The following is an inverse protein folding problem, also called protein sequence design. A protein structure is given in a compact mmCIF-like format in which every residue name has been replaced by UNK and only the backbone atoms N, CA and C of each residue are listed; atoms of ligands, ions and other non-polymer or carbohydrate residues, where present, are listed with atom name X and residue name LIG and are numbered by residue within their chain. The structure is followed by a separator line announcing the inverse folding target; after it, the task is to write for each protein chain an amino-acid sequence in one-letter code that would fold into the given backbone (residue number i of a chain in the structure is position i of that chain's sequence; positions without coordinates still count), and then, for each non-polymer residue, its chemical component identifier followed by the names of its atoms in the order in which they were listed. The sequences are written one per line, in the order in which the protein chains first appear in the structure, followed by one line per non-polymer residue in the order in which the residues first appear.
data_IF_804707683534
#
_entry.id   IF_804707683534
#
_cell.length_a   1.000
_cell.length_b   1.000
_cell.length_c   1.000
_cell.angle_alpha   90.00
_cell.angle_beta   90.00
_cell.angle_gamma   90.00
#
_symmetry.space_group_name_H-M   'P 1'
#
loop_
_entity.id
_entity.type
_entity.pdbx_description
1 polymer ?
#
# COMPACT_ATOMS: atom_id res chain seq x y z
N UNK A 1 -33.29 7.85 88.08
CA UNK A 1 -33.30 9.12 87.57
C UNK A 1 -33.08 9.86 86.19
N UNK A 2 -33.95 9.87 85.49
CA UNK A 2 -33.35 10.86 84.19
C UNK A 2 -32.75 9.87 83.37
N UNK A 3 -32.79 9.34 82.01
CA UNK A 3 -33.44 9.86 80.88
C UNK A 3 -32.15 10.23 80.10
N UNK A 4 -31.31 9.82 78.95
CA UNK A 4 -31.93 10.48 77.21
C UNK A 4 -31.46 9.12 76.39
N UNK A 5 -32.16 8.56 75.58
CA UNK A 5 -32.20 7.93 74.41
C UNK A 5 -31.51 8.93 73.41
N UNK A 6 -30.61 7.91 72.79
CA UNK A 6 -30.01 8.65 71.26
C UNK A 6 -29.94 7.38 70.56
N UNK A 7 -30.48 7.46 69.58
CA UNK A 7 -30.78 6.65 68.41
C UNK A 7 -30.04 7.53 67.24
N UNK A 8 -28.72 6.90 66.75
CA UNK A 8 -28.68 7.74 65.52
C UNK A 8 -28.04 6.42 64.60
N UNK A 9 -28.81 6.41 63.80
CA UNK A 9 -28.90 6.17 62.46
C UNK A 9 -27.47 5.60 61.64
N UNK A 10 -26.83 4.03 61.44
CA UNK A 10 -26.10 3.66 60.10
C UNK A 10 -26.36 4.21 58.78
N UNK A 11 -25.64 5.67 58.70
CA UNK A 11 -25.17 6.00 57.46
C UNK A 11 -23.83 4.76 56.63
N UNK A 12 -24.20 3.99 56.06
CA UNK A 12 -23.80 3.40 54.86
C UNK A 12 -23.24 4.46 54.02
N UNK A 13 -22.66 5.22 53.89
CA UNK A 13 -22.22 5.94 53.23
C UNK A 13 -21.79 4.96 52.19
N UNK A 14 -22.54 4.10 51.11
CA UNK A 14 -22.11 3.47 49.61
C UNK A 14 -21.41 4.57 48.69
N UNK A 15 -20.64 5.19 48.82
CA UNK A 15 -19.33 5.76 48.04
C UNK A 15 -19.13 4.63 47.02
N UNK A 16 -20.02 4.21 46.50
CA UNK A 16 -19.93 4.05 44.79
C UNK A 16 -18.94 4.95 44.31
N UNK A 17 -17.41 5.21 44.43
CA UNK A 17 -16.47 5.46 43.90
C UNK A 17 -16.64 5.04 42.57
N UNK A 18 -17.84 6.00 41.70
CA UNK A 18 -18.10 6.35 40.80
C UNK A 18 -16.19 6.80 40.31
N UNK A 19 -15.75 6.26 39.22
CA UNK A 19 -14.77 6.71 38.69
C UNK A 19 -14.84 7.63 37.79
N UNK A 20 -15.47 8.72 38.16
CA UNK A 20 -14.81 9.74 37.13
C UNK A 20 -13.54 9.94 36.33
N UNK A 21 -13.95 9.19 35.54
CA UNK A 21 -12.63 9.18 34.71
C UNK A 21 -12.28 10.61 34.02
N UNK A 22 -11.40 11.67 33.91
CA UNK A 22 -10.95 12.49 33.75
C UNK A 22 -10.83 12.18 31.98
N UNK A 23 -11.52 12.91 31.31
CA UNK A 23 -11.00 12.94 30.26
C UNK A 23 -10.21 14.09 29.54
N UNK A 24 -8.87 13.75 29.16
CA UNK A 24 -7.75 15.17 28.90
C UNK A 24 -8.26 15.45 27.56
N UNK A 25 -8.33 16.64 27.90
CA UNK A 25 -8.44 17.12 26.29
C UNK A 25 -7.51 18.05 26.05
N UNK A 26 -6.69 17.99 24.33
CA UNK A 26 -5.59 18.72 24.45
C UNK A 26 -5.71 19.34 23.51
N UNK A 27 -5.62 20.79 23.10
CA UNK A 27 -6.01 21.19 21.39
C UNK A 27 -4.30 21.79 21.25
N UNK A 28 -4.78 22.19 20.35
CA UNK A 28 -3.45 22.40 19.14
C UNK A 28 -1.84 21.88 19.92
N UNK A 29 -2.25 21.10 19.54
CA UNK A 29 -0.85 20.83 20.35
C UNK A 29 0.41 20.32 19.70
N UNK A 30 1.35 20.24 19.67
CA UNK A 30 3.24 19.56 19.25
C UNK A 30 3.26 18.96 19.88
N UNK A 31 4.13 17.46 19.67
CA UNK A 31 4.90 16.38 20.49
C UNK A 31 6.19 16.42 19.46
N UNK A 32 7.12 16.03 20.03
CA UNK A 32 8.36 16.16 19.45
C UNK A 32 9.52 14.75 19.98
N UNK A 33 9.90 14.06 19.26
CA UNK A 33 10.69 13.16 20.17
C UNK A 33 12.00 13.05 19.31
N UNK A 34 13.34 12.81 20.24
CA UNK A 34 14.85 12.76 19.55
C UNK A 34 15.52 11.63 20.07
N UNK A 35 16.24 10.71 19.31
CA UNK A 35 17.23 9.81 19.36
C UNK A 35 18.12 10.40 20.64
N UNK A 36 19.32 9.33 21.15
CA UNK A 36 20.25 9.37 21.89
C UNK A 36 21.07 10.37 21.70
N UNK A 37 21.41 10.68 20.08
CA UNK A 37 22.57 11.83 19.03
C UNK A 37 22.12 12.44 19.37
N UNK A 38 20.89 13.41 19.93
CA UNK A 38 20.32 14.19 19.78
C UNK A 38 19.19 14.93 18.26
N UNK A 39 19.41 13.90 17.79
CA UNK A 39 18.81 13.55 16.31
C UNK A 39 17.47 13.43 16.37
N UNK A 40 16.26 14.43 15.67
CA UNK A 40 14.98 14.65 16.13
C UNK A 40 14.45 12.91 15.38
N UNK A 41 13.49 12.26 16.39
CA UNK A 41 13.31 11.20 15.34
C UNK A 41 12.07 10.61 15.14
N UNK A 42 10.83 12.00 15.59
CA UNK A 42 9.48 12.47 15.38
C UNK A 42 8.93 13.52 15.58
N UNK A 43 8.14 14.14 14.68
CA UNK A 43 7.02 15.34 15.79
C UNK A 43 5.55 14.76 15.28
N UNK A 44 5.03 15.41 16.01
CA UNK A 44 3.17 14.85 15.22
C UNK A 44 2.34 16.20 16.25
N UNK A 45 1.61 16.85 15.44
CA UNK A 45 0.82 17.70 15.93
C UNK A 45 -0.75 17.24 15.24
N UNK A 46 -1.66 17.89 16.16
CA UNK A 46 -2.89 17.75 15.72
C UNK A 46 -3.93 19.30 16.18
N UNK A 47 -5.18 19.14 15.95
CA UNK A 47 -6.18 20.34 16.54
C UNK A 47 -6.46 19.81 17.25
N UNK A 48 -7.58 18.68 18.31
CA UNK A 48 -7.62 18.01 19.08
C UNK A 48 -6.84 16.55 19.15
N UNK A 49 -6.75 15.94 20.46
CA UNK A 49 -6.46 14.86 21.09
C UNK A 49 -7.74 15.00 22.58
N UNK A 50 -7.68 13.50 22.52
CA UNK A 50 -8.84 13.14 23.68
C UNK A 50 -8.07 12.27 24.13
N UNK A 51 -7.29 12.10 25.47
CA UNK A 51 -6.83 10.81 26.05
C UNK A 51 -8.14 10.29 26.50
N UNK A 52 -8.05 8.94 26.17
CA UNK A 52 -8.77 7.71 27.21
C UNK A 52 -7.87 6.82 27.83
N UNK A 53 -8.70 5.85 28.63
CA UNK A 53 -7.03 5.23 29.36
C UNK A 53 -6.58 4.12 28.60
N UNK A 54 -6.97 3.74 27.27
CA UNK A 54 -6.74 3.15 26.41
C UNK A 54 -5.92 3.49 25.42
N UNK A 55 -6.92 4.36 24.97
CA UNK A 55 -6.33 5.14 23.72
C UNK A 55 -6.37 6.70 23.41
N UNK A 56 -6.11 7.23 22.43
CA UNK A 56 -5.71 8.65 22.20
C UNK A 56 -6.66 8.86 20.92
N UNK A 57 -7.46 9.45 20.99
CA UNK A 57 -8.38 9.89 19.78
C UNK A 57 -7.29 11.09 19.54
N UNK A 58 -7.40 11.23 17.86
CA UNK A 58 -6.31 12.67 17.59
C UNK A 58 -7.27 12.98 16.13
N UNK A 59 -7.62 14.48 16.21
CA UNK A 59 -8.16 15.23 15.13
C UNK A 59 -7.46 15.87 14.03
N UNK A 60 -7.35 15.68 12.78
CA UNK A 60 -5.85 16.36 11.63
C UNK A 60 -4.94 16.14 12.56
N UNK A 61 -4.77 14.59 12.21
CA UNK A 61 -3.16 14.49 12.91
C UNK A 61 -2.08 14.51 11.60
N UNK A 62 -0.74 15.26 11.74
CA UNK A 62 0.21 15.36 10.45
C UNK A 62 1.18 14.92 11.76
N UNK A 63 1.92 13.94 11.47
CA UNK A 63 3.29 12.87 11.46
C UNK A 63 4.26 13.68 10.57
N UNK A 64 5.83 13.57 11.45
CA UNK A 64 6.48 13.17 10.54
C UNK A 64 7.68 12.17 11.20
N UNK A 65 8.61 11.32 10.65
CA UNK A 65 9.19 10.71 10.77
C UNK A 65 10.33 10.47 10.41
N UNK A 66 11.25 10.52 10.88
CA UNK A 66 12.82 10.79 10.46
C UNK A 66 13.96 9.44 10.51
N UNK A 67 13.98 9.14 9.22
CA UNK A 67 15.25 7.79 9.09
C UNK A 67 16.24 8.31 8.52
N UNK A 68 17.36 7.29 8.36
CA UNK A 68 18.96 7.96 7.63
C UNK A 68 18.35 8.25 6.45
N UNK A 69 18.54 9.56 5.79
CA UNK A 69 18.35 10.05 4.35
C UNK A 69 16.77 9.87 3.67
N UNK A 70 15.76 10.00 4.68
CA UNK A 70 14.62 10.31 4.19
C UNK A 70 14.18 10.81 5.57
N UNK A 71 12.82 11.62 5.15
CA UNK A 71 11.56 11.77 5.91
C UNK A 71 9.78 11.42 5.76
N UNK A 72 9.73 10.89 6.30
CA UNK A 72 8.09 10.49 6.38
C UNK A 72 6.91 11.12 6.88
N UNK A 73 6.05 11.95 6.23
CA UNK A 73 5.24 12.66 6.55
C UNK A 73 3.58 11.79 6.62
N UNK A 74 2.76 11.69 7.44
CA UNK A 74 1.87 10.67 7.51
C UNK A 74 0.64 12.12 7.95
N UNK A 75 -0.42 11.64 7.66
CA UNK A 75 -1.53 12.99 7.23
C UNK A 75 -3.16 12.06 7.37
N UNK A 76 -3.77 12.11 7.98
CA UNK A 76 -5.42 11.62 8.21
C UNK A 76 -5.60 13.10 8.96
N UNK A 77 -7.26 13.05 9.07
CA UNK A 77 -8.27 13.99 9.74
C UNK A 77 -8.53 13.24 10.89
N UNK A 78 -9.03 12.14 11.11
CA UNK A 78 -8.48 10.76 12.60
C UNK A 78 -7.64 9.89 12.66
N UNK A 79 -7.31 10.19 13.87
CA UNK A 79 -5.86 9.03 14.05
C UNK A 79 -6.71 8.58 15.53
N UNK A 80 -6.58 7.40 15.54
CA UNK A 80 -6.52 6.67 17.36
C UNK A 80 -5.05 5.80 17.64
N UNK A 81 -4.64 6.33 18.33
CA UNK A 81 -3.50 5.61 18.93
C UNK A 81 -3.77 4.54 20.15
N UNK A 82 -3.48 3.49 20.43
CA UNK A 82 -3.25 2.51 21.56
C UNK A 82 -2.13 2.77 21.79
N UNK A 83 -2.35 3.02 23.87
CA UNK A 83 -1.20 3.77 24.44
C UNK A 83 -0.46 2.40 24.72
N UNK A 84 -0.68 1.12 25.27
CA UNK A 84 -0.64 -0.11 25.48
C UNK A 84 0.84 -0.90 24.38
N UNK A 85 0.16 -1.00 22.75
CA UNK A 85 0.81 -1.55 22.15
C UNK A 85 1.55 -0.19 21.21
N UNK A 86 0.68 0.89 20.94
CA UNK A 86 1.72 1.79 20.06
C UNK A 86 0.72 1.11 18.57
N UNK A 87 -0.19 0.52 18.66
CA UNK A 87 -1.03 0.63 17.55
C UNK A 87 -1.75 1.68 16.62
N UNK A 88 -1.47 2.20 15.78
CA UNK A 88 -2.14 3.49 15.09
C UNK A 88 -3.28 2.65 13.99
N UNK A 89 -4.56 3.55 14.38
CA UNK A 89 -5.50 3.57 13.09
C UNK A 89 -5.44 5.03 12.64
N UNK A 90 -5.14 5.24 11.50
CA UNK A 90 -5.76 6.64 10.70
C UNK A 90 -6.75 6.42 9.83
N UNK A 91 -7.47 7.47 9.75
CA UNK A 91 -8.92 7.37 8.56
C UNK A 91 -9.32 8.49 8.46
N UNK A 92 -10.04 8.54 6.94
CA UNK A 92 -10.41 9.64 6.52
C UNK A 92 -8.99 10.49 6.02
N UNK A 93 -9.14 10.52 4.35
CA UNK A 93 -7.75 11.27 3.67
C UNK A 93 -6.52 10.62 4.77
N UNK A 94 -6.18 9.65 4.85
CA UNK A 94 -4.86 9.16 4.57
C UNK A 94 -3.74 9.53 3.71
N UNK A 95 -2.97 10.00 3.98
CA UNK A 95 -1.83 10.56 3.07
C UNK A 95 -0.09 10.48 3.71
N UNK A 96 0.01 9.83 2.81
CA UNK A 96 1.49 9.42 3.17
C UNK A 96 2.70 9.46 2.14
N UNK A 97 3.81 10.15 2.37
CA UNK A 97 4.50 10.78 1.60
C UNK A 97 6.21 10.64 1.93
N UNK A 98 6.95 10.37 1.69
CA UNK A 98 8.56 10.81 1.61
C UNK A 98 8.96 11.71 1.07
N UNK A 99 10.40 11.75 1.63
CA UNK A 99 11.00 13.30 0.84
C UNK A 99 11.68 12.73 -0.58
N UNK A 100 11.59 11.65 -1.12
CA UNK A 100 11.86 11.26 -2.20
C UNK A 100 10.80 11.37 -3.43
N UNK A 101 9.86 11.32 -2.68
CA UNK A 101 8.57 11.84 -3.72
C UNK A 101 7.90 10.34 -3.57
N UNK A 102 7.76 9.44 -3.24
CA UNK A 102 6.82 8.26 -3.18
C UNK A 102 5.62 8.40 -1.87
N UNK A 103 4.33 8.29 -2.53
CA UNK A 103 3.10 8.90 -1.94
C UNK A 103 2.00 7.53 -1.98
N UNK A 104 1.28 7.74 -0.80
CA UNK A 104 0.55 6.36 -0.29
C UNK A 104 -0.81 7.41 -0.11
N UNK A 105 -2.09 6.65 -0.88
CA UNK A 105 -3.35 7.84 -0.31
C UNK A 105 -4.60 6.47 0.06
N UNK A 106 -5.17 6.76 0.71
CA UNK A 106 -6.70 5.32 1.01
C UNK A 106 -7.65 6.64 2.45
N UNK A 107 -8.03 5.86 2.55
CA UNK A 107 -9.53 6.02 3.79
C UNK A 107 -9.07 5.94 4.84
N UNK A 108 -8.39 4.56 5.08
CA UNK A 108 -7.99 4.44 6.12
C UNK A 108 -6.88 3.08 6.25
N UNK A 109 -6.08 3.52 7.14
CA UNK A 109 -5.03 2.76 7.17
C UNK A 109 -4.43 1.63 8.92
N UNK A 110 -4.49 0.62 9.10
CA UNK A 110 -3.63 -0.11 10.72
C UNK A 110 -2.25 -0.04 10.17
N UNK A 111 -1.95 0.36 10.83
CA UNK A 111 -0.30 0.46 11.54
C UNK A 111 -0.01 -0.49 12.77
N UNK A 112 0.32 -1.48 12.68
CA UNK A 112 0.99 -2.14 14.41
C UNK A 112 1.99 -2.57 14.29
N UNK A 113 2.43 -1.66 15.20
CA UNK A 113 3.83 -1.48 15.45
C UNK A 113 4.99 -2.55 15.88
N UNK A 114 4.60 -3.64 16.51
CA UNK A 114 5.25 -4.99 16.84
C UNK A 114 5.27 -5.87 16.02
N UNK A 115 4.09 -5.73 15.38
CA UNK A 115 4.29 -6.55 13.88
C UNK A 115 4.86 -6.07 12.70
N UNK A 116 5.41 -4.88 13.06
CA UNK A 116 6.12 -4.29 11.64
C UNK A 116 5.22 -4.22 10.47
N UNK A 117 3.51 -4.19 10.49
CA UNK A 117 2.83 -4.61 9.16
C UNK A 117 1.47 -3.15 9.26
N UNK A 118 1.57 -2.74 8.17
CA UNK A 118 0.65 -2.11 7.49
C UNK A 118 -0.29 -2.63 7.08
N UNK A 119 -1.80 -1.96 7.11
CA UNK A 119 -2.78 -3.10 6.68
C UNK A 119 -4.28 -1.55 6.03
N UNK A 120 -4.53 -1.74 5.01
CA UNK A 120 -5.90 -1.42 4.17
C UNK A 120 -6.56 -2.03 3.98
N UNK A 121 -7.79 -2.38 3.97
CA UNK A 121 -8.96 -2.96 2.79
C UNK A 121 -9.82 -1.85 1.89
N UNK A 122 -9.17 -0.91 2.24
CA UNK A 122 -9.93 0.32 1.31
C UNK A 122 -9.19 0.57 0.04
N UNK A 123 -9.96 1.14 -1.07
CA UNK A 123 -8.97 1.60 -2.27
C UNK A 123 -7.26 1.92 -1.75
N UNK A 124 -6.46 1.40 -2.32
CA UNK A 124 -5.25 2.39 -2.21
C UNK A 124 -4.39 2.73 -3.91
N UNK A 125 -4.07 3.97 -3.21
CA UNK A 125 -3.13 4.31 -4.62
C UNK A 125 -1.48 4.61 -3.98
N UNK A 126 -0.78 3.79 -5.06
CA UNK A 126 0.56 4.39 -4.68
C UNK A 126 1.22 5.03 -5.92
N UNK A 127 2.10 5.70 -5.50
CA UNK A 127 2.39 6.32 -6.80
C UNK A 127 4.17 6.30 -6.46
N UNK A 128 5.38 6.52 -7.16
CA UNK A 128 6.36 6.96 -7.33
C UNK A 128 6.94 7.95 -8.58
N UNK A 129 8.42 7.50 -8.59
CA UNK A 129 8.68 8.22 -9.73
C UNK A 129 8.36 7.07 -11.51
N UNK A 130 8.54 6.12 -10.84
CA UNK A 130 8.61 4.58 -12.49
C UNK A 130 7.35 4.15 -12.03
N UNK A 131 6.25 4.06 -11.06
CA UNK A 131 5.65 3.43 -10.94
C UNK A 131 3.62 4.31 -10.04
N UNK A 132 3.04 3.63 -10.86
CA UNK A 132 1.66 3.64 -10.31
C UNK A 132 0.83 2.72 -10.35
N UNK A 133 0.42 2.19 -8.86
CA UNK A 133 -0.72 1.30 -8.35
C UNK A 133 -1.47 1.62 -7.78
N UNK A 134 -3.34 1.74 -8.46
CA UNK A 134 -4.44 1.33 -7.62
C UNK A 134 -4.73 0.33 -7.59
N UNK A 135 -5.19 -0.11 -6.16
CA UNK A 135 -5.80 -1.89 -5.92
C UNK A 135 -6.71 -1.69 -4.57
N UNK A 136 -7.37 -2.38 -3.95
CA UNK A 136 -8.54 -2.73 -3.05
C UNK A 136 -7.47 -3.81 -2.59
N UNK A 137 -7.18 -2.80 -1.21
CA UNK A 137 -6.81 -3.57 -0.02
C UNK A 137 -5.05 -3.33 0.29
N UNK A 138 -4.39 -3.77 0.97
CA UNK A 138 -2.86 -3.37 0.69
C UNK A 138 -2.36 -3.89 2.02
N UNK A 139 -1.45 -5.02 2.05
CA UNK A 139 -0.78 -5.32 3.24
C UNK A 139 0.72 -5.19 2.71
N UNK A 140 1.67 -4.70 3.78
CA UNK A 140 3.64 -4.65 3.38
C UNK A 140 3.48 -4.57 5.32
N UNK A 141 4.75 -5.17 5.17
CA UNK A 141 6.02 -5.08 6.17
C UNK A 141 6.07 -3.35 6.29
N UNK A 142 6.77 -2.61 7.41
CA UNK A 142 7.55 -1.39 7.24
C UNK A 142 8.38 -1.38 6.83
N UNK A 143 9.37 -2.05 6.45
CA UNK A 143 10.80 -2.05 6.23
C UNK A 143 10.75 -2.46 4.28
N UNK A 144 9.26 -2.82 3.78
CA UNK A 144 8.94 -3.03 2.27
C UNK A 144 9.62 -3.79 1.71
N UNK A 145 9.59 -5.03 2.28
CA UNK A 145 10.31 -6.45 2.19
C UNK A 145 9.48 -7.22 1.17
N UNK A 146 8.09 -7.31 2.08
CA UNK A 146 6.82 -7.54 0.88
C UNK A 146 6.21 -6.98 1.16
N UNK A 147 5.43 -7.10 -0.21
CA UNK A 147 4.09 -5.47 -0.61
C UNK A 147 2.96 -6.42 -1.03
N UNK A 148 1.85 -6.87 -0.70
CA UNK A 148 0.65 -7.43 -1.42
C UNK A 148 -0.38 -6.51 -1.51
N UNK A 149 -1.01 -5.97 -2.79
CA UNK A 149 -1.72 -5.48 -3.02
C UNK A 149 -3.19 -6.39 -3.45
N UNK A 150 -4.19 -6.65 -2.84
CA UNK A 150 -4.55 -7.76 -2.49
C UNK A 150 -6.13 -8.02 -3.90
N UNK A 151 -6.45 -7.28 -4.66
CA UNK A 151 -7.50 -7.25 -5.87
C UNK A 151 -7.61 -6.05 -6.58
N UNK A 152 -8.37 -6.22 -7.82
CA UNK A 152 -8.86 -4.95 -8.64
C UNK A 152 -7.38 -4.58 -8.78
N UNK A 153 -5.97 -4.64 -9.04
CA UNK A 153 -5.11 -4.17 -9.35
C UNK A 153 -5.12 -3.70 -10.98
N UNK A 154 -4.37 -2.62 -10.54
CA UNK A 154 -4.12 -1.48 -12.15
C UNK A 154 -2.82 -1.06 -11.66
N UNK A 155 -1.50 -1.54 -12.65
CA UNK A 155 0.02 -0.79 -12.49
C UNK A 155 0.18 -0.17 -13.68
N UNK A 156 0.63 1.02 -13.25
CA UNK A 156 1.42 1.52 -14.63
C UNK A 156 3.02 1.71 -14.23
N UNK A 157 3.62 1.07 -15.48
CA UNK A 157 5.11 1.11 -15.28
C UNK A 157 5.92 2.00 -16.13
N UNK A 158 6.34 3.13 -15.58
CA UNK A 158 7.24 4.27 -16.24
C UNK A 158 9.11 3.76 -16.85
N UNK A 159 9.60 3.57 -17.59
CA UNK A 159 10.76 4.41 -17.63
C UNK A 159 11.55 4.77 -18.58
N UNK A 160 12.17 6.26 -18.24
CA UNK A 160 12.79 6.90 -19.09
C UNK A 160 13.18 6.75 -20.21
N UNK A 161 12.76 7.55 -21.11
CA UNK A 161 12.57 6.97 -22.79
C UNK A 161 11.98 5.66 -23.35
N UNK A 162 11.27 5.40 -22.58
CA UNK A 162 10.38 4.35 -23.26
C UNK A 162 9.16 4.61 -22.62
N UNK A 163 8.18 3.96 -23.77
CA UNK A 163 6.09 4.04 -23.59
C UNK A 163 6.22 3.13 -22.64
N UNK A 164 4.41 3.73 -21.79
CA UNK A 164 4.41 2.91 -19.95
C UNK A 164 4.07 1.89 -20.76
N UNK A 165 3.90 0.79 -19.76
CA UNK A 165 3.29 -0.66 -19.85
C UNK A 165 2.20 -0.81 -18.16
N UNK A 166 1.14 -1.36 -18.93
CA UNK A 166 -0.14 -0.97 -18.11
C UNK A 166 -0.42 -2.35 -18.18
N UNK A 167 -0.24 -2.93 -16.69
CA UNK A 167 -0.53 -4.56 -15.93
C UNK A 167 -1.88 -4.25 -15.48
N UNK A 168 -2.89 -5.16 -15.64
CA UNK A 168 -4.03 -4.91 -14.53
C UNK A 168 -4.22 -6.29 -14.29
N UNK A 169 -4.78 -7.10 -13.20
CA UNK A 169 -5.47 -7.99 -12.70
C UNK A 169 -6.18 -8.25 -11.78
N UNK A 170 -7.71 -9.31 -11.90
CA UNK A 170 -8.35 -9.30 -10.79
C UNK A 170 -7.83 -9.53 -9.45
N UNK A 171 -6.74 -10.55 -9.29
CA UNK A 171 -6.22 -11.06 -8.09
C UNK A 171 -5.33 -10.15 -7.47
N UNK A 172 -4.34 -11.22 -6.76
CA UNK A 172 -2.94 -10.10 -6.00
C UNK A 172 -2.04 -9.81 -6.89
N UNK A 173 -1.39 -8.46 -6.22
CA UNK A 173 0.26 -8.42 -6.96
C UNK A 173 0.83 -8.31 -5.47
N UNK A 174 1.74 -9.54 -5.68
CA UNK A 174 2.79 -9.47 -4.95
C UNK A 174 4.54 -8.99 -5.40
N UNK A 175 4.99 -8.06 -4.52
CA UNK A 175 6.01 -7.40 -4.62
C UNK A 175 7.19 -8.10 -4.22
N UNK A 176 8.14 -8.56 -3.97
CA UNK A 176 9.40 -8.70 -3.43
C UNK A 176 10.43 -7.81 -3.47
N UNK A 177 10.41 -6.68 -2.51
CA UNK A 177 11.52 -5.54 -3.31
C UNK A 177 12.80 -5.75 -2.70
N UNK A 178 13.30 -6.65 -2.33
CA UNK A 178 14.77 -7.22 -2.22
C UNK A 178 15.37 -7.73 -3.56
N UNK A 179 13.96 -8.58 -4.14
CA UNK A 179 14.50 -9.58 -5.16
C UNK A 179 14.29 -8.59 -7.18
N UNK A 180 13.64 -7.42 -6.72
CA UNK A 180 13.29 -6.93 -7.84
C UNK A 180 12.14 -7.83 -8.56
N UNK A 181 10.83 -8.52 -7.97
CA UNK A 181 10.28 -9.04 -8.33
C UNK A 181 9.02 -8.69 -7.74
N UNK A 182 7.59 -8.39 -8.76
CA UNK A 182 6.78 -7.96 -9.21
C UNK A 182 5.46 -9.66 -9.83
N UNK A 183 4.75 -9.94 -8.97
CA UNK A 183 3.92 -11.44 -9.66
C UNK A 183 2.40 -10.74 -9.27
N UNK A 184 1.94 -10.24 -10.39
CA UNK A 184 0.48 -10.58 -10.66
C UNK A 184 -0.19 -11.64 -10.92
N UNK A 185 -1.51 -12.05 -10.66
CA UNK A 185 -2.14 -13.41 -10.36
C UNK A 185 -3.33 -13.00 -10.89
N UNK A 186 -4.09 -13.94 -11.51
CA UNK A 186 -5.60 -13.81 -12.12
C UNK A 186 -6.08 -12.69 -12.74
N UNK A 187 -6.64 -13.20 -14.42
CA UNK A 187 -7.11 -12.49 -15.55
C UNK A 187 -6.07 -10.98 -15.69
N UNK A 188 -4.62 -11.74 -16.36
CA UNK A 188 -3.64 -10.42 -15.99
C UNK A 188 -3.97 -9.95 -17.44
N UNK A 189 -3.33 -8.42 -17.95
CA UNK A 189 -3.58 -8.06 -18.91
C UNK A 189 -2.16 -7.19 -18.83
N UNK A 190 -1.54 -7.34 -20.02
CA UNK A 190 -0.31 -6.62 -19.88
C UNK A 190 -0.52 -5.78 -21.45
N UNK A 191 -0.58 -4.29 -21.07
CA UNK A 191 -0.69 -3.46 -22.62
C UNK A 191 0.54 -2.74 -22.64
N UNK A 192 0.91 -2.26 -23.72
CA UNK A 192 2.45 -1.59 -24.21
C UNK A 192 1.79 -1.15 -25.58
N UNK A 193 2.29 -0.06 -26.19
CA UNK A 193 1.86 0.13 -27.32
C UNK A 193 2.48 -0.90 -28.53
N UNK A 194 3.18 -2.09 -28.34
CA UNK A 194 3.26 -3.19 -28.99
C UNK A 194 1.87 -3.73 -29.20
N UNK A 195 0.67 -3.92 -28.69
CA UNK A 195 -0.27 -4.79 -28.00
C UNK A 195 -0.59 -4.98 -26.66
N UNK A 196 -1.94 -6.17 -26.23
CA UNK A 196 -2.14 -6.24 -25.08
C UNK A 196 -1.87 -8.17 -24.98
N UNK A 197 -1.17 -8.27 -24.14
CA UNK A 197 -1.06 -9.89 -23.58
C UNK A 197 -2.41 -10.06 -22.60
N UNK A 198 -2.70 -11.18 -22.67
CA UNK A 198 -3.63 -11.83 -21.77
C UNK A 198 -3.03 -13.10 -20.90
N UNK A 199 -3.05 -13.04 -19.50
CA UNK A 199 -2.39 -14.51 -19.33
C UNK A 199 -2.94 -14.78 -17.83
N UNK A 200 -2.67 -15.90 -17.49
CA UNK A 200 -3.19 -16.57 -15.85
C UNK A 200 -2.69 -15.66 -14.80
N UNK A 201 -0.89 -15.73 -14.77
CA UNK A 201 -0.19 -14.83 -14.14
C UNK A 201 0.66 -13.96 -15.07
N UNK A 202 1.49 -13.11 -14.81
CA UNK A 202 2.73 -12.25 -15.17
C UNK A 202 3.57 -11.95 -14.13
N UNK A 203 4.77 -12.11 -14.48
CA UNK A 203 5.88 -12.11 -13.61
C UNK A 203 6.81 -10.72 -14.38
N UNK A 204 6.68 -9.75 -12.90
CA UNK A 204 7.88 -8.31 -13.96
C UNK A 204 9.19 -8.86 -13.04
N UNK A 205 10.01 -8.61 -13.73
CA UNK A 205 11.39 -8.65 -12.96
C UNK A 205 12.53 -6.85 -13.54
N UNK A 206 12.68 -6.64 -12.51
CA UNK A 206 13.33 -5.30 -12.07
C UNK A 206 14.74 -5.45 -12.21
N UNK A 207 15.60 -4.27 -12.84
CA UNK A 207 16.87 -3.81 -11.92
C UNK A 207 16.70 -2.82 -10.75
N UNK A 208 17.00 -3.25 -9.83
CA UNK A 208 16.74 -2.68 -8.69
C UNK A 208 17.77 -0.75 -8.69
N UNK A 209 18.89 -1.17 -9.24
CA UNK A 209 19.91 0.08 -9.29
C UNK A 209 19.08 0.86 -10.86
N UNK A 210 19.05 0.22 -11.51
CA UNK A 210 18.51 1.47 -13.41
C UNK A 210 17.50 1.52 -13.19
N UNK A 211 16.28 0.86 -12.18
CA UNK A 211 14.93 1.41 -12.10
C UNK A 211 14.21 0.88 -13.74
N UNK A 212 14.95 -0.20 -14.03
CA UNK A 212 14.41 -0.58 -15.42
C UNK A 212 13.59 -2.35 -15.60
N UNK A 213 12.79 -2.09 -16.42
CA UNK A 213 12.10 -3.43 -16.66
C UNK A 213 13.44 -4.26 -17.51
N UNK A 214 13.64 -5.44 -16.76
CA UNK A 214 14.74 -6.71 -17.71
C UNK A 214 13.75 -7.53 -18.55
N UNK A 215 12.29 -8.00 -17.84
CA UNK A 215 11.49 -9.01 -18.81
C UNK A 215 10.34 -8.63 -18.11
N UNK A 216 9.23 -9.36 -18.21
CA UNK A 216 7.93 -9.53 -18.24
C UNK A 216 7.61 -11.32 -18.75
N UNK A 217 7.16 -11.85 -17.88
CA UNK A 217 6.98 -13.36 -18.17
C UNK A 217 5.59 -13.65 -17.91
N UNK A 218 4.47 -13.84 -18.69
CA UNK A 218 3.43 -13.96 -18.93
C UNK A 218 3.43 -15.59 -19.20
N UNK A 219 2.44 -16.69 -18.04
CA UNK A 219 1.92 -18.04 -18.43
C UNK A 219 0.99 -17.91 -18.18
N UNK A 220 0.36 -19.20 -18.81
CA UNK A 220 -1.16 -19.70 -18.90
C UNK A 220 -2.34 -18.96 -19.39
N UNK A 221 -2.69 -19.86 -20.41
CA UNK A 221 -3.48 -19.60 -21.31
C UNK A 221 -3.21 -17.60 -22.52
N UNK A 222 -2.33 -18.16 -22.41
CA UNK A 222 -1.41 -16.61 -23.40
C UNK A 222 -2.08 -16.18 -24.47
N UNK A 223 -3.02 -14.93 -24.80
CA UNK A 223 -3.03 -14.47 -25.82
C UNK A 223 -2.71 -13.68 -26.06
N UNK A 224 -2.20 -13.21 -27.07
CA UNK A 224 -1.31 -12.02 -27.37
C UNK A 224 -2.37 -11.10 -28.94
N UNK A 225 -2.67 -9.97 -28.99
CA UNK A 225 -3.45 -9.16 -29.43
C UNK A 225 -2.69 -7.71 -30.22
N UNK A 226 -2.81 -8.16 -31.37
CA UNK A 226 -1.64 -6.85 -31.94
C UNK A 226 -2.08 -6.70 -33.17
N UNK A 227 -2.84 -5.35 -33.45
CA UNK A 227 -3.45 -5.02 -34.81
C UNK A 227 -5.01 -6.28 -34.66
N UNK A 228 -5.06 -6.71 -35.54
CA UNK A 228 -6.11 -7.71 -36.28
C UNK A 228 -5.32 -8.99 -36.04
N UNK A 229 -3.93 -9.33 -35.77
CA UNK A 229 -3.58 -10.76 -35.41
C UNK A 229 -3.58 -10.89 -33.95
N UNK A 230 -3.81 -12.25 -34.13
CA UNK A 230 -3.79 -13.38 -32.38
C UNK A 230 -2.73 -13.96 -32.76
N UNK A 231 -2.03 -14.02 -31.20
CA UNK A 231 -1.11 -15.37 -30.99
C UNK A 231 -1.47 -16.15 -30.07
N UNK A 232 -1.51 -17.35 -29.46
CA UNK A 232 -1.83 -18.30 -28.31
C UNK A 232 -0.51 -18.77 -28.08
N UNK A 233 -0.03 -18.95 -26.93
CA UNK A 233 1.33 -19.61 -26.20
C UNK A 233 0.47 -20.59 -24.86
N UNK A 234 2.05 -21.08 -24.40
CA UNK A 234 1.83 -21.79 -22.55
C UNK A 234 2.30 -20.17 -21.86
N UNK A 235 3.18 -20.14 -22.83
CA UNK A 235 4.16 -19.00 -22.20
C UNK A 235 4.57 -17.85 -22.93
N UNK A 236 4.70 -16.58 -22.64
CA UNK A 236 5.60 -15.25 -23.30
C UNK A 236 6.35 -14.59 -22.62
N UNK A 237 7.69 -14.27 -22.93
CA UNK A 237 8.05 -13.85 -22.27
C UNK A 237 8.56 -11.93 -23.05
N UNK A 238 8.49 -11.12 -22.54
CA UNK A 238 8.56 -9.51 -23.08
C UNK A 238 9.79 -9.48 -22.32
N UNK A 239 11.43 -8.95 -23.19
CA UNK A 239 12.40 -9.07 -22.91
C UNK A 239 12.66 -7.52 -22.78
N UNK A 240 12.56 -6.73 -22.06
CA UNK A 240 12.39 -4.65 -21.79
C UNK A 240 13.96 -4.34 -22.50
N UNK A 241 15.18 -5.03 -22.61
CA UNK A 241 16.54 -4.28 -23.51
C UNK A 241 16.04 -4.72 -24.77
N UNK A 242 15.58 -5.42 -25.43
CA UNK A 242 15.41 -5.91 -26.41
C UNK A 242 14.12 -5.73 -27.52
N UNK A 243 13.42 -4.98 -26.46
CA UNK A 243 11.99 -4.66 -27.07
C UNK A 243 11.37 -6.08 -27.99
N UNK A 244 11.58 -7.06 -27.74
CA UNK A 244 10.76 -8.18 -28.10
C UNK A 244 10.09 -9.12 -27.36
N UNK A 245 9.16 -9.92 -28.04
CA UNK A 245 8.34 -11.15 -27.25
C UNK A 245 8.93 -12.53 -27.72
N UNK A 246 9.24 -12.86 -26.48
CA UNK A 246 9.44 -14.83 -26.88
C UNK A 246 8.72 -15.74 -26.57
N UNK A 247 8.06 -16.58 -27.54
CA UNK A 247 6.93 -17.85 -27.32
C UNK A 247 7.36 -18.99 -26.96
N UNK A 248 6.80 -19.44 -25.72
CA UNK A 248 7.14 -21.05 -25.27
C UNK A 248 5.80 -21.59 -25.37
N UNK A 249 5.86 -22.74 -25.36
CA UNK A 249 5.13 -24.35 -25.40
C UNK A 249 3.89 -24.01 -26.40
N UNK A 250 4.89 -24.44 -27.74
CA UNK A 250 3.52 -24.41 -29.01
C UNK A 250 2.88 -23.65 -29.71
N UNK A 251 3.82 -22.38 -29.91
CA UNK A 251 2.91 -20.75 -30.43
C UNK A 251 2.05 -21.39 -31.78
N UNK A 252 0.60 -20.78 -31.62
CA UNK A 252 -0.16 -20.48 -32.87
C UNK A 252 -0.31 -19.08 -33.09
N UNK A 253 -0.09 -18.38 -34.15
CA UNK A 253 -0.37 -17.47 -35.25
C UNK A 253 -1.64 -17.28 -36.07
N UNK A 254 -2.85 -16.90 -35.38
CA UNK A 254 -3.80 -16.33 -36.04
C UNK A 254 -3.48 -14.95 -37.04
N UNK A 255 -3.19 -14.70 -38.40
CA UNK A 255 -2.53 -14.08 -39.38
C UNK A 255 -3.81 -13.52 -39.89
N UNK A 256 -4.07 -12.09 -40.14
CA UNK A 256 -5.41 -11.69 -41.35
C UNK A 256 -4.65 -10.86 -42.08
N UNK A 257 -4.17 -11.50 -43.30
CA UNK A 257 -3.83 -10.38 -44.05
C UNK A 257 -4.65 -9.11 -44.98
N UNK A 258 -4.08 -8.02 -45.31
CA UNK A 258 -4.91 -6.91 -45.89
C UNK A 258 -4.97 -7.70 -47.24
N UNK A 259 -5.43 -6.89 -47.62
CA UNK A 259 -5.68 -7.14 -49.29
C UNK A 259 -4.35 -6.52 -50.00
N UNK A 260 -3.49 -7.30 -50.53
CA UNK A 260 -2.57 -7.65 -51.52
C UNK A 260 -1.01 -7.58 -50.52
N UNK A 261 -1.25 -7.86 -49.32
CA UNK A 261 -0.23 -8.24 -48.00
C UNK A 261 0.13 -9.44 -48.13
N UNK A 262 1.88 -9.88 -48.54
CA UNK A 262 2.04 -11.82 -48.39
C UNK A 262 1.91 -12.16 -47.13
N UNK A 263 1.29 -13.44 -47.12
CA UNK A 263 1.68 -14.33 -45.99
C UNK A 263 3.13 -14.52 -45.38
N UNK A 264 3.77 -13.50 -44.02
CA UNK A 264 5.11 -13.91 -43.52
C UNK A 264 5.44 -15.02 -43.82
N UNK A 265 6.70 -15.58 -43.67
CA UNK A 265 7.35 -17.02 -43.76
C UNK A 265 8.13 -16.81 -42.29
N UNK A 266 7.13 -17.88 -41.58
CA UNK A 266 7.95 -17.92 -39.98
C UNK A 266 8.85 -18.95 -40.03
#
# INVERSE_FOLDING_TARGET
MRSVLNIFFLVVVFLAAQRVYSQERIKDFYLSNYKEDGSQDWEMQGVEATVHNENVDIDKMKAKYYTEGDTITVQSEKAKLNKKNLDVFLKDNVHIENSQGAKLLTDSLNWKKEANSVKTDDWVEVTNESMQIKAKGLAADTQLKKVDFQKDVEAKLSQEGRESIIITCTGPLEIEGNEGKAVFNDNVVVEHTQGKMFSDKATVFFDNKEKKILKIVSSGHVKIVKDDNVTFAQKATYLGNEQRIVLEGSPRLIYFPKEGEKVPKF
#
